data_IF_409783219877
#
_entry.id   IF_409783219877
#
_cell.length_a   1.000
_cell.length_b   1.000
_cell.length_c   1.000
_cell.angle_alpha   90.00
_cell.angle_beta   90.00
_cell.angle_gamma   90.00
#
_symmetry.space_group_name_H-M   'P 1'
#
loop_
_entity.id
_entity.type
_entity.pdbx_description
1 polymer ?
#
# COMPACT_ATOMS: atom_id res chain seq x y z
N UNK A 1 3.18 1.54 -12.99
CA UNK A 1 4.89 1.17 -12.86
C UNK A 1 5.36 2.30 -13.58
N UNK A 2 5.98 3.04 -13.66
CA UNK A 2 6.46 4.72 -14.45
C UNK A 2 8.23 4.56 -14.23
N UNK A 3 8.63 4.54 -15.28
CA UNK A 3 10.17 4.48 -15.68
C UNK A 3 10.57 6.33 -15.88
N UNK A 4 12.11 6.25 -15.63
CA UNK A 4 12.67 7.48 -16.12
C UNK A 4 12.35 7.96 -17.46
N UNK A 5 12.77 9.32 -17.73
CA UNK A 5 12.71 10.22 -18.86
C UNK A 5 11.12 9.46 -19.85
N UNK A 6 10.10 9.22 -18.86
CA UNK A 6 8.67 8.75 -19.89
C UNK A 6 7.61 10.03 -19.06
N UNK A 7 7.10 11.38 -20.28
CA UNK A 7 5.69 11.71 -19.87
C UNK A 7 4.78 10.94 -18.87
N UNK A 8 4.42 11.31 -17.64
CA UNK A 8 3.46 10.89 -16.83
C UNK A 8 1.88 11.40 -17.10
N UNK A 9 2.16 12.91 -17.14
CA UNK A 9 1.27 13.21 -18.14
C UNK A 9 1.50 14.60 -19.08
N UNK A 10 0.57 14.47 -19.93
CA UNK A 10 0.44 15.49 -21.00
C UNK A 10 -0.44 17.12 -20.29
N UNK A 11 -0.24 18.17 -20.53
CA UNK A 11 -1.10 18.94 -20.56
C UNK A 11 -0.57 19.82 -21.81
N UNK A 12 -1.99 19.86 -22.69
CA UNK A 12 -1.72 20.61 -23.46
C UNK A 12 -2.85 22.03 -23.50
N UNK A 13 -2.61 23.24 -24.03
CA UNK A 13 -3.63 24.42 -23.83
C UNK A 13 -2.59 25.65 -23.53
N UNK A 14 -3.84 26.76 -23.89
CA UNK A 14 -2.63 27.93 -23.97
C UNK A 14 -1.75 27.94 -22.42
N UNK A 15 -0.35 28.52 -22.80
CA UNK A 15 0.64 28.79 -21.96
C UNK A 15 0.57 29.23 -20.71
N UNK A 16 -0.32 30.56 -20.42
CA UNK A 16 -0.88 30.79 -19.37
C UNK A 16 -1.21 29.68 -18.22
N UNK A 17 -2.28 29.21 -18.69
CA UNK A 17 -3.32 28.55 -17.66
C UNK A 17 -2.70 26.88 -18.02
N UNK A 18 -1.51 26.51 -18.85
CA UNK A 18 -0.67 25.05 -18.45
C UNK A 18 0.33 25.58 -17.27
N UNK A 19 1.13 26.71 -17.49
CA UNK A 19 1.95 26.99 -16.70
C UNK A 19 1.68 27.32 -15.06
N UNK A 20 0.23 27.37 -14.94
CA UNK A 20 -0.20 27.05 -13.54
C UNK A 20 -0.41 26.46 -12.35
N UNK A 21 -0.86 24.80 -13.83
CA UNK A 21 -1.32 23.90 -12.94
C UNK A 21 0.57 23.57 -12.59
N UNK A 22 1.79 23.50 -12.54
CA UNK A 22 2.76 22.72 -12.74
C UNK A 22 2.72 22.55 -11.04
N UNK A 23 2.88 23.76 -10.16
CA UNK A 23 3.08 23.21 -8.60
C UNK A 23 1.68 22.37 -8.34
N UNK A 24 0.65 22.49 -8.28
CA UNK A 24 -0.54 21.79 -7.81
C UNK A 24 -0.59 20.43 -8.51
N UNK A 25 -0.27 20.33 -9.72
CA UNK A 25 -0.49 19.14 -10.20
C UNK A 25 0.91 18.16 -10.09
N UNK A 26 2.53 18.44 -9.65
CA UNK A 26 3.47 17.98 -8.96
C UNK A 26 3.04 18.11 -7.91
N UNK A 27 2.47 18.10 -6.89
CA UNK A 27 2.41 18.42 -5.47
C UNK A 27 1.52 17.10 -5.45
N UNK A 28 0.40 16.97 -6.26
CA UNK A 28 -0.80 15.79 -5.75
C UNK A 28 0.05 14.17 -6.41
N UNK A 29 0.81 14.37 -7.45
CA UNK A 29 1.02 13.31 -8.29
C UNK A 29 2.24 12.87 -7.43
N UNK A 30 3.08 13.64 -6.90
CA UNK A 30 4.33 13.32 -5.87
C UNK A 30 4.03 12.77 -4.71
N UNK A 31 2.89 13.02 -4.10
CA UNK A 31 2.26 12.40 -2.69
C UNK A 31 2.06 11.01 -3.16
N UNK A 32 0.86 11.31 -3.79
CA UNK A 32 0.16 9.70 -4.45
C UNK A 32 0.91 8.46 -4.71
N UNK A 33 1.98 9.13 -6.12
CA UNK A 33 3.23 8.10 -6.21
C UNK A 33 3.57 7.45 -5.76
N UNK A 34 4.46 8.86 -4.10
CA UNK A 34 5.68 7.89 -3.34
C UNK A 34 4.80 7.07 -2.37
N UNK A 35 3.23 7.30 -1.82
CA UNK A 35 2.35 6.74 -1.05
C UNK A 35 2.31 5.30 -1.82
N UNK A 36 1.26 5.39 -2.95
CA UNK A 36 1.36 4.02 -3.57
C UNK A 36 2.44 3.37 -4.23
N UNK A 37 3.64 3.56 -4.29
CA UNK A 37 5.07 3.20 -4.25
C UNK A 37 5.48 2.14 -2.97
N UNK A 38 5.15 2.77 -1.88
CA UNK A 38 5.60 2.27 -0.55
C UNK A 38 4.88 1.67 -0.22
N UNK A 39 3.10 1.30 -0.47
CA UNK A 39 2.46 0.32 -0.16
C UNK A 39 2.38 -0.47 -1.46
N UNK A 40 2.89 -0.50 -2.25
CA UNK A 40 3.38 -2.00 -3.62
C UNK A 40 4.17 -2.75 -3.11
N UNK A 41 5.48 -2.21 -2.06
CA UNK A 41 6.06 -2.27 -1.76
C UNK A 41 6.00 -3.77 -0.45
N UNK A 42 5.51 -3.11 0.15
CA UNK A 42 4.86 -3.42 1.53
C UNK A 42 3.67 -5.01 1.26
N UNK A 43 3.05 -4.26 -0.06
CA UNK A 43 1.83 -5.59 0.06
C UNK A 43 2.98 -6.85 -1.01
N UNK A 44 4.01 -6.44 -1.51
CA UNK A 44 4.59 -7.30 -1.98
C UNK A 44 6.13 -8.30 -1.21
N UNK A 45 5.93 -7.72 0.35
CA UNK A 45 6.78 -8.44 1.18
C UNK A 45 6.05 -9.85 1.95
N UNK A 46 4.78 -9.94 1.48
CA UNK A 46 4.15 -10.68 2.07
C UNK A 46 2.86 -11.07 0.91
N UNK A 47 2.50 -12.56 1.59
CA UNK A 47 1.00 -13.06 1.00
C UNK A 47 -0.57 -12.40 1.75
N UNK A 48 0.29 -12.50 2.70
CA UNK A 48 -0.90 -11.71 3.78
C UNK A 48 -1.72 -10.44 3.22
N UNK A 49 -3.11 -10.05 3.73
CA UNK A 49 -3.94 -8.68 3.98
C UNK A 49 -2.70 -7.78 4.25
N UNK A 50 -2.44 -6.41 4.03
CA UNK A 50 -2.16 -5.34 4.27
C UNK A 50 -2.98 -4.85 4.13
N UNK A 51 -3.30 -3.81 5.75
CA UNK A 51 -4.32 -2.87 5.92
C UNK A 51 -3.34 -1.31 6.32
N UNK A 52 -3.69 -0.05 5.49
CA UNK A 52 -3.26 0.79 5.89
C UNK A 52 -3.85 1.68 7.84
N UNK A 53 -3.05 1.87 8.26
CA UNK A 53 -3.39 2.67 9.79
C UNK A 53 -2.62 3.94 9.86
N UNK A 54 -2.30 4.31 8.69
CA UNK A 54 -1.38 5.59 9.19
C UNK A 54 -2.05 7.21 9.40
N UNK A 55 -3.30 7.05 9.27
CA UNK A 55 -3.91 8.29 9.17
C UNK A 55 -3.84 9.35 10.15
N UNK A 56 -3.54 8.98 11.12
CA UNK A 56 -2.71 9.67 12.34
C UNK A 56 -1.80 10.36 12.21
N UNK A 57 -0.79 10.11 11.21
CA UNK A 57 0.47 10.16 10.79
C UNK A 57 0.74 11.26 9.66
N UNK A 58 -0.20 11.12 8.90
CA UNK A 58 -0.39 11.77 7.62
C UNK A 58 -0.27 13.28 7.53
N UNK A 59 0.30 13.93 6.61
CA UNK A 59 0.70 15.64 6.08
C UNK A 59 -0.73 16.00 6.37
N UNK A 60 -1.61 15.98 6.98
CA UNK A 60 -2.78 16.50 7.26
C UNK A 60 -4.14 15.75 6.62
N UNK A 61 -5.38 16.16 6.83
CA UNK A 61 -6.41 15.57 7.08
C UNK A 61 -6.77 14.63 4.97
N UNK A 62 -6.38 15.75 4.60
CA UNK A 62 -6.41 15.66 2.75
C UNK A 62 -5.61 14.37 2.57
N UNK A 63 -3.94 14.53 3.04
CA UNK A 63 -2.83 13.99 2.56
C UNK A 63 -3.63 12.36 3.10
N UNK A 64 -4.06 12.18 4.89
CA UNK A 64 -4.59 11.12 4.86
C UNK A 64 -5.70 10.22 3.81
N UNK A 65 -6.45 11.11 3.42
CA UNK A 65 -7.54 10.78 2.24
C UNK A 65 -6.95 10.02 1.13
N UNK A 66 -6.34 10.95 0.39
CA UNK A 66 -5.36 10.66 -0.95
C UNK A 66 -4.33 9.92 -0.64
N UNK A 67 -3.69 9.31 0.46
CA UNK A 67 -3.40 8.55 0.86
C UNK A 67 -3.60 7.01 0.81
N UNK A 68 -4.50 7.03 1.70
CA UNK A 68 -5.83 5.73 1.68
C UNK A 68 -5.79 5.37 0.02
N UNK A 69 -6.12 6.21 -0.56
CA UNK A 69 -6.64 5.39 -1.99
C UNK A 69 -5.35 5.28 -3.00
N UNK A 70 -4.47 5.90 -2.54
CA UNK A 70 -2.99 5.33 -3.43
C UNK A 70 -2.69 4.52 -3.04
N UNK A 71 -2.71 4.00 -1.72
CA UNK A 71 -2.70 2.34 -1.10
C UNK A 71 -3.40 1.68 -1.44
N UNK A 72 -4.74 1.57 -1.67
CA UNK A 72 -5.55 0.90 -2.19
C UNK A 72 -5.52 0.48 -3.80
N UNK A 73 -5.28 1.53 -4.44
CA UNK A 73 -4.44 1.16 -5.74
C UNK A 73 -3.62 0.09 -6.25
N UNK A 74 -2.16 0.45 -5.13
CA UNK A 74 -1.46 -0.43 -5.10
C UNK A 74 -1.25 -2.07 -4.11
N UNK A 75 -2.76 -2.23 -4.03
CA UNK A 75 -2.60 -3.20 -3.55
C UNK A 75 -3.09 -3.34 -1.89
N UNK A 76 -3.16 -2.58 -1.15
CA UNK A 76 -3.34 -2.62 0.24
C UNK A 76 -4.91 -3.00 -0.37
N UNK A 77 -5.39 -4.14 0.90
CA UNK A 77 -6.69 -4.60 0.52
C UNK A 77 -7.41 -3.85 1.82
N UNK A 78 -8.93 -3.48 1.38
CA UNK A 78 -9.79 -2.66 1.57
C UNK A 78 -11.12 -3.39 3.04
N UNK A 79 -10.67 -5.04 2.45
CA UNK A 79 -11.79 -5.53 2.37
C UNK A 79 -12.51 -6.44 4.29
N UNK A 80 -11.40 -5.54 4.95
CA UNK A 80 -11.67 -5.78 6.95
C UNK A 80 -12.22 -4.37 7.13
N UNK A 81 -13.42 -3.97 6.04
CA UNK A 81 -14.34 -2.52 6.57
C UNK A 81 -13.60 -1.92 7.22
N UNK A 82 -13.87 -0.58 6.59
CA UNK A 82 -12.87 0.77 7.64
C UNK A 82 -13.94 0.65 9.27
N UNK A 83 -13.45 -0.71 9.43
CA UNK A 83 -13.59 -0.84 10.87
C UNK A 83 -12.56 -0.31 11.75
N UNK A 84 -13.30 1.02 12.58
CA UNK A 84 -12.10 1.24 13.62
C UNK A 84 -11.43 0.25 14.70
N UNK A 85 -10.04 0.05 14.31
CA UNK A 85 -9.59 -0.87 15.80
C UNK A 85 -9.39 0.15 17.10
N UNK A 86 -9.96 -1.28 17.75
CA UNK A 86 -9.52 -1.04 19.12
C UNK A 86 -8.13 0.10 19.75
N UNK A 87 -8.51 1.00 20.74
CA UNK A 87 -7.37 2.11 21.03
C UNK A 87 -7.00 1.29 22.46
N UNK A 88 -5.63 1.26 22.96
CA UNK A 88 -5.63 0.90 24.14
C UNK A 88 -6.03 1.67 25.07
N UNK A 89 -6.42 3.10 25.03
CA UNK A 89 -7.10 3.89 25.62
C UNK A 89 -8.46 3.39 25.87
N UNK A 90 -8.89 2.64 25.29
CA UNK A 90 -10.46 2.32 25.35
C UNK A 90 -10.23 0.70 26.09
N UNK A 91 -9.31 0.18 26.55
CA UNK A 91 -9.08 -0.65 27.26
C UNK A 91 -8.65 -0.23 29.12
N UNK A 92 -7.95 0.90 28.92
CA UNK A 92 -7.44 1.06 30.38
C UNK A 92 -8.66 2.30 30.46
N UNK A 93 -9.38 2.68 29.79
CA UNK A 93 -10.74 3.48 30.42
C UNK A 93 -11.51 2.52 31.35
N UNK A 94 -11.62 1.29 31.22
CA UNK A 94 -12.26 0.48 32.45
C UNK A 94 -11.13 -0.15 33.25
N UNK A 95 -10.36 0.02 33.98
CA UNK A 95 -9.23 0.18 34.51
C UNK A 95 -7.85 -0.51 34.43
N UNK A 96 -7.01 0.16 35.21
CA UNK A 96 -5.70 -0.46 35.06
C UNK A 96 -5.70 -2.08 35.38
N UNK A 97 -6.29 -2.95 35.32
CA UNK A 97 -6.19 -4.31 35.79
C UNK A 97 -6.77 -5.65 35.27
N UNK A 98 -6.31 -6.72 34.87
CA UNK A 98 -6.71 -8.06 34.67
C UNK A 98 -8.21 -8.16 34.05
N UNK A 99 -8.82 -7.75 34.92
CA UNK A 99 -10.45 -7.74 35.15
C UNK A 99 -10.88 -6.72 34.10
N UNK A 100 -10.76 -5.31 34.44
CA UNK A 100 -10.97 -4.02 33.86
C UNK A 100 -10.68 -4.61 31.88
N UNK A 101 -9.64 -4.90 31.69
CA UNK A 101 -9.12 -5.33 30.24
C UNK A 101 -10.12 -6.59 29.62
N UNK A 102 -10.96 -7.43 31.15
CA UNK A 102 -11.80 -8.35 30.13
C UNK A 102 -12.77 -8.28 30.21
N UNK A 103 -13.21 -6.83 31.18
CA UNK A 103 -14.72 -5.84 31.00
C UNK A 103 -14.66 -5.24 29.28
N UNK A 104 -13.61 -4.83 29.14
CA UNK A 104 -13.68 -3.85 28.07
C UNK A 104 -13.71 -4.58 26.97
N UNK A 105 -12.69 -6.04 26.36
CA UNK A 105 -13.75 -7.08 25.44
C UNK A 105 -14.65 -7.75 25.64
N UNK A 106 -15.86 -7.83 26.83
CA UNK A 106 -16.86 -8.23 26.64
C UNK A 106 -17.78 -7.28 26.14
N UNK A 107 -17.92 -5.93 27.01
CA UNK A 107 -18.27 -4.76 26.44
C UNK A 107 -18.47 -4.56 24.89
N UNK A 108 -16.86 -4.46 24.26
CA UNK A 108 -16.96 -4.48 22.61
C UNK A 108 -17.44 -5.15 21.89
N UNK A 109 -17.31 -6.82 22.27
CA UNK A 109 -18.47 -7.64 21.39
C UNK A 109 -19.55 -7.62 21.36
N UNK A 110 -20.08 -7.04 22.74
CA UNK A 110 -21.55 -6.87 23.16
C UNK A 110 -22.31 -5.60 22.32
N UNK A 111 -21.86 -4.58 22.02
CA UNK A 111 -21.69 -3.13 21.15
C UNK A 111 -21.58 -3.36 19.93
N UNK A 112 -20.73 -4.03 19.25
CA UNK A 112 -20.60 -4.78 18.05
C UNK A 112 -21.07 -5.78 17.50
N UNK A 113 -21.43 -6.51 17.76
CA UNK A 113 -22.08 -7.79 17.57
C UNK A 113 -22.79 -7.61 16.02
N UNK A 114 -21.91 -8.57 15.49
CA UNK A 114 -22.36 -8.47 13.75
C UNK A 114 -21.18 -7.73 12.97
N UNK A 115 -19.89 -7.29 13.61
CA UNK A 115 -19.19 -6.60 12.91
C UNK A 115 -17.34 -7.43 13.56
N UNK A 116 -16.54 -7.27 12.60
CA UNK A 116 -15.15 -7.86 12.78
C UNK A 116 -14.79 -7.79 13.88
N UNK A 117 -14.70 -8.52 14.75
CA UNK A 117 -14.18 -8.60 16.67
C UNK A 117 -12.95 -8.75 16.83
N UNK A 118 -12.44 -7.27 16.37
CA UNK A 118 -10.37 -7.78 16.67
C UNK A 118 -9.82 -7.15 18.40
N UNK A 119 -9.46 -8.21 19.20
CA UNK A 119 -9.47 -7.42 20.51
C UNK A 119 -7.59 -7.38 20.83
N UNK A 120 -7.51 -6.10 20.91
CA UNK A 120 -6.00 -5.57 21.08
C UNK A 120 -5.16 -6.06 22.98
N UNK A 121 -5.04 -7.20 22.42
CA UNK A 121 -4.16 -7.74 23.73
C UNK A 121 -2.77 -7.29 24.45
N UNK A 122 -2.34 -6.15 24.01
CA UNK A 122 -1.07 -6.07 24.30
C UNK A 122 -1.14 -4.70 25.48
N UNK A 123 -1.68 -4.42 26.24
CA UNK A 123 -2.10 -3.33 26.77
C UNK A 123 -1.77 -3.32 28.11
N UNK A 124 -1.66 -4.17 28.55
CA UNK A 124 -0.55 -4.74 30.09
C UNK A 124 -0.04 -6.12 29.58
N UNK A 125 -0.09 -7.66 29.50
CA UNK A 125 0.61 -8.36 29.55
C UNK A 125 -0.22 -9.42 28.16
N UNK A 126 0.54 -9.55 26.96
CA UNK A 126 -0.17 -10.14 25.92
C UNK A 126 -0.31 -11.71 26.38
N UNK A 127 0.38 -12.39 26.91
CA UNK A 127 0.10 -13.88 26.99
C UNK A 127 -0.47 -14.37 28.66
N UNK A 128 0.04 -13.06 29.52
CA UNK A 128 -0.39 -13.54 30.65
C UNK A 128 -1.76 -13.01 30.96
N UNK A 129 -2.51 -12.14 30.49
CA UNK A 129 -3.85 -11.62 30.80
C UNK A 129 -4.36 -11.39 28.97
N UNK A 130 -3.62 -10.29 28.10
CA UNK A 130 -4.56 -10.22 27.13
C UNK A 130 -5.33 -11.23 26.19
N UNK A 131 -4.82 -12.36 26.00
CA UNK A 131 -4.78 -13.16 24.97
C UNK A 131 -6.27 -14.48 25.49
N UNK A 132 -5.56 -14.52 27.09
CA UNK A 132 -6.76 -15.40 27.89
C UNK A 132 -7.89 -14.82 28.16
N UNK A 133 -7.67 -13.57 28.21
CA UNK A 133 -8.82 -12.15 28.29
C UNK A 133 -9.71 -12.07 26.78
N UNK A 134 -9.25 -12.26 25.94
CA UNK A 134 -9.98 -12.10 24.99
C UNK A 134 -10.54 -13.62 24.42
N UNK A 135 -9.72 -14.66 24.71
CA UNK A 135 -10.50 -15.89 24.78
C UNK A 135 -11.57 -16.23 25.76
N UNK A 136 -11.25 -15.85 26.90
CA UNK A 136 -13.16 -15.58 27.90
C UNK A 136 -13.93 -15.15 27.74
N UNK A 137 -13.80 -13.79 26.81
CA UNK A 137 -14.79 -12.88 26.34
C UNK A 137 -15.50 -13.29 25.19
N UNK A 138 -14.33 -13.83 24.15
CA UNK A 138 -15.02 -14.68 23.42
C UNK A 138 -15.96 -15.99 23.73
N UNK A 139 -15.16 -16.96 24.41
CA UNK A 139 -16.20 -17.95 25.24
C UNK A 139 -17.55 -17.49 25.83
N UNK A 140 -17.73 -16.62 26.63
CA UNK A 140 -18.66 -15.79 27.17
C UNK A 140 -19.83 -15.48 26.36
N UNK A 141 -18.83 -14.89 24.96
CA UNK A 141 -19.98 -14.07 24.36
C UNK A 141 -20.87 -14.75 23.06
N UNK A 142 -20.17 -16.50 22.98
CA UNK A 142 -20.38 -17.21 21.94
C UNK A 142 -20.28 -16.60 20.81
N UNK A 143 -18.63 -16.62 20.73
CA UNK A 143 -17.95 -16.63 19.46
C UNK A 143 -16.59 -17.64 19.52
N UNK A 144 -17.04 -17.85 18.29
CA UNK A 144 -16.02 -19.20 17.83
C UNK A 144 -15.90 -19.23 16.08
N UNK A 145 -15.13 -20.51 16.07
CA UNK A 145 -14.94 -20.18 14.46
C UNK A 145 -15.74 -20.32 13.40
N UNK A 146 -17.22 -20.01 14.12
CA UNK A 146 -18.38 -20.34 13.39
C UNK A 146 -19.15 -18.95 13.14
N UNK A 147 -18.55 -17.60 13.62
CA UNK A 147 -19.16 -16.40 13.74
C UNK A 147 -18.18 -15.41 12.01
N UNK A 148 -19.38 -15.43 11.57
CA UNK A 148 -19.21 -14.99 9.90
C UNK A 148 -18.62 -14.06 9.99
N UNK A 149 -18.59 -12.83 10.80
CA UNK A 149 -17.91 -11.77 10.44
C UNK A 149 -16.50 -11.42 10.87
N UNK A 150 -16.12 -12.39 11.15
CA UNK A 150 -14.46 -12.78 11.89
C UNK A 150 -13.91 -12.18 12.73
N UNK A 151 -13.19 -12.62 13.31
CA UNK A 151 -12.82 -12.52 15.23
C UNK A 151 -11.06 -12.62 15.24
N UNK A 152 -10.55 -12.04 15.87
CA UNK A 152 -9.05 -11.89 15.95
C UNK A 152 -8.56 -11.01 17.30
N UNK A 153 -7.38 -11.86 17.29
CA UNK A 153 -6.79 -10.92 18.36
C UNK A 153 -5.66 -9.58 17.40
N UNK A 154 -5.06 -8.39 18.10
CA UNK A 154 -4.05 -7.53 17.66
C UNK A 154 -2.69 -7.24 18.64
N UNK A 155 -1.91 -7.54 18.07
CA UNK A 155 -0.49 -7.22 18.36
C UNK A 155 0.00 -6.16 17.90
N UNK A 156 0.33 -5.23 18.95
CA UNK A 156 0.95 -3.44 18.50
C UNK A 156 2.43 -3.22 19.13
N UNK A 157 2.80 -4.22 19.91
CA UNK A 157 4.08 -4.24 20.73
C UNK A 157 5.21 -5.53 21.18
N UNK A 158 6.00 -5.48 21.18
CA UNK A 158 7.13 -6.60 21.67
C UNK A 158 7.38 -7.11 20.58
N UNK A 159 8.42 -8.56 20.83
CA UNK A 159 8.92 -9.21 19.94
C UNK A 159 7.62 -10.23 18.82
N UNK A 160 6.69 -9.46 17.90
CA UNK A 160 5.69 -9.90 17.49
C UNK A 160 6.00 -11.17 16.68
N UNK A 161 7.26 -12.04 16.54
CA UNK A 161 7.32 -13.27 15.98
C UNK A 161 7.36 -14.25 17.27
N UNK A 162 7.88 -13.99 18.22
CA UNK A 162 7.52 -15.04 19.03
C UNK A 162 6.08 -15.11 20.01
N UNK A 163 5.60 -13.37 19.78
CA UNK A 163 4.07 -13.41 20.58
C UNK A 163 3.28 -14.02 19.85
N UNK A 164 2.97 -13.97 18.31
CA UNK A 164 1.96 -14.44 17.45
C UNK A 164 2.42 -15.98 17.52
N UNK A 165 3.42 -16.38 17.50
CA UNK A 165 3.53 -18.24 17.49
C UNK A 165 2.66 -18.72 18.93
N UNK A 166 3.36 -17.79 20.03
CA UNK A 166 2.64 -18.23 21.55
C UNK A 166 1.21 -17.76 21.60
N UNK A 167 0.68 -16.91 20.99
CA UNK A 167 -1.01 -16.50 21.04
C UNK A 167 -1.26 -17.70 20.14
N UNK A 168 -1.04 -17.85 18.56
CA UNK A 168 -1.44 -19.03 17.75
C UNK A 168 -1.26 -20.38 18.27
N UNK A 169 -0.55 -20.60 19.22
CA UNK A 169 -0.65 -21.76 20.09
C UNK A 169 -1.62 -22.22 21.19
N UNK A 170 -1.60 -20.89 22.03
CA UNK A 170 -2.67 -20.89 22.83
C UNK A 170 -3.89 -20.81 22.58
N UNK A 171 -4.25 -20.14 21.23
CA UNK A 171 -5.82 -20.59 20.91
C UNK A 171 -5.86 -21.65 20.13
N UNK A 172 -5.14 -22.18 19.73
CA UNK A 172 -5.27 -23.72 19.32
C UNK A 172 -5.79 -24.73 19.87
N UNK A 173 -5.11 -24.58 21.24
CA UNK A 173 -5.07 -25.23 22.63
C UNK A 173 -6.51 -25.13 23.22
N UNK A 174 -6.90 -24.07 23.33
CA UNK A 174 -8.52 -23.55 23.65
C UNK A 174 -9.60 -23.45 22.44
N UNK A 175 -9.38 -24.05 21.10
CA UNK A 175 -10.60 -24.75 20.20
C UNK A 175 -10.83 -22.90 19.27
N UNK A 176 -10.16 -22.29 19.59
CA UNK A 176 -9.85 -20.73 18.64
C UNK A 176 -9.00 -20.75 17.24
N UNK A 177 -8.85 -22.18 16.56
CA UNK A 177 -8.41 -22.27 15.35
C UNK A 177 -8.23 -21.39 14.51
N UNK A 178 -9.56 -20.66 13.98
CA UNK A 178 -9.90 -19.49 13.42
C UNK A 178 -9.80 -18.12 13.70
N UNK A 179 -9.28 -18.21 15.09
CA UNK A 179 -9.05 -16.94 15.30
C UNK A 179 -7.69 -16.46 14.75
N UNK A 180 -8.11 -14.79 14.62
CA UNK A 180 -6.96 -14.33 13.26
C UNK A 180 -5.92 -13.76 14.14
N UNK A 181 -4.60 -13.23 13.65
CA UNK A 181 -3.83 -12.67 14.38
C UNK A 181 -3.81 -11.01 13.51
N UNK A 182 -3.21 -10.35 14.04
CA UNK A 182 -2.93 -8.95 13.42
C UNK A 182 -2.10 -8.52 13.71
N UNK A 183 -1.11 -8.20 13.14
CA UNK A 183 0.09 -7.51 13.68
C UNK A 183 0.22 -5.69 13.05
N UNK A 184 0.49 -4.98 13.79
CA UNK A 184 0.69 -3.55 13.89
C UNK A 184 1.67 -3.36 14.33
N UNK A 185 2.10 -2.08 14.42
CA UNK A 185 3.56 -0.93 14.95
C UNK A 185 4.57 -0.74 14.63
N UNK A 186 4.87 0.14 13.72
CA UNK A 186 6.15 0.37 13.17
C UNK A 186 6.80 -0.39 11.29
N UNK A 187 5.76 -1.13 10.93
CA UNK A 187 5.67 -2.26 9.91
C UNK A 187 6.42 -1.52 8.67
N UNK A 188 6.82 -1.85 8.26
CA UNK A 188 7.37 -1.92 6.84
C UNK A 188 8.06 -2.83 6.00
N UNK A 189 8.18 -2.82 4.78
CA UNK A 189 8.40 -4.31 4.00
C UNK A 189 9.71 -4.80 4.55
N UNK A 190 10.23 -4.28 5.24
CA UNK A 190 11.92 -5.23 5.31
C UNK A 190 11.42 -6.19 6.84
N UNK A 191 11.26 -5.27 7.63
CA UNK A 191 10.20 -6.03 9.13
C UNK A 191 9.33 -7.54 8.70
N UNK A 192 8.25 -6.94 7.75
CA UNK A 192 7.25 -8.02 7.44
C UNK A 192 8.11 -9.04 6.63
N UNK A 193 9.34 -8.74 5.32
CA UNK A 193 9.81 -10.19 5.35
C UNK A 193 10.67 -10.82 6.42
N UNK A 194 11.42 -9.88 7.50
CA UNK A 194 12.05 -10.75 8.35
C UNK A 194 10.60 -11.78 9.47
N UNK A 195 9.84 -11.00 9.63
CA UNK A 195 8.79 -11.16 10.52
C UNK A 195 8.18 -12.87 9.61
N UNK A 196 8.08 -12.82 8.22
CA UNK A 196 7.96 -14.34 7.98
C UNK A 196 8.80 -14.93 7.29
N UNK A 197 9.81 -14.80 7.41
CA UNK A 197 11.46 -15.64 7.76
C UNK A 197 11.35 -16.23 9.07
N UNK A 198 11.07 -15.20 9.90
CA UNK A 198 10.97 -16.40 11.54
C UNK A 198 9.64 -17.03 11.83
N UNK A 199 8.77 -17.50 10.54
CA UNK A 199 7.76 -18.14 11.09
C UNK A 199 6.73 -17.74 11.72
N UNK A 200 6.57 -15.70 12.05
CA UNK A 200 5.84 -15.70 12.29
C UNK A 200 4.36 -15.90 11.98
N UNK A 201 3.27 -16.00 13.02
CA UNK A 201 1.84 -16.77 12.75
C UNK A 201 0.96 -15.60 12.61
N UNK A 202 1.03 -14.71 11.62
CA UNK A 202 0.41 -13.66 11.46
C UNK A 202 -0.51 -13.34 10.13
N UNK A 203 -1.97 -13.61 10.67
CA UNK A 203 -2.57 -13.49 9.22
C UNK A 203 -2.94 -12.22 8.60
N UNK A 204 -2.68 -10.87 8.98
CA UNK A 204 -2.53 -9.46 8.42
C UNK A 204 -1.99 -8.73 9.45
N UNK A 205 -1.38 -7.61 8.26
CA UNK A 205 -0.40 -6.77 8.86
C UNK A 205 -1.28 -5.34 8.66
N UNK A 206 -1.26 -4.38 10.05
CA UNK A 206 -1.66 -3.16 9.74
C UNK A 206 -0.36 -2.33 10.03
N UNK A 207 -0.21 -1.31 8.66
CA UNK A 207 0.91 -0.67 8.22
C UNK A 207 0.71 0.85 8.19
N UNK A 208 1.27 1.94 9.64
CA UNK A 208 0.85 2.64 9.43
C UNK A 208 1.62 4.12 8.99
N UNK A 209 2.86 4.33 9.53
CA UNK A 209 4.04 5.81 9.48
C UNK A 209 4.17 5.41 7.88
N UNK A 210 4.56 3.95 8.03
CA UNK A 210 5.80 4.11 6.81
C UNK A 210 5.25 3.73 5.31
N UNK A 211 3.71 3.98 5.40
CA UNK A 211 3.00 3.98 4.17
C UNK A 211 2.29 5.42 4.03
N UNK A 212 1.54 5.64 4.78
CA UNK A 212 1.06 7.34 5.19
C UNK A 212 2.18 8.37 5.00
N UNK A 213 3.46 8.43 5.18
CA UNK A 213 4.43 9.45 4.39
C UNK A 213 5.65 8.84 3.90
N UNK A 214 5.02 7.71 2.90
CA UNK A 214 6.03 7.17 2.03
C UNK A 214 7.73 6.62 2.79
N UNK A 215 7.54 6.65 3.95
CA UNK A 215 9.17 6.60 4.63
C UNK A 215 10.52 6.22 4.22
N UNK A 216 11.42 6.77 4.02
CA UNK A 216 12.17 6.43 3.14
C UNK A 216 12.64 6.78 2.03
N UNK A 217 11.15 7.41 0.85
CA UNK A 217 11.63 7.73 -0.01
C UNK A 217 9.95 8.62 -0.19
N UNK A 218 10.16 9.92 0.86
CA UNK A 218 9.10 10.70 1.02
C UNK A 218 8.44 11.48 -0.31
N UNK A 219 9.53 11.71 -1.69
CA UNK A 219 9.14 12.57 -2.83
C UNK A 219 10.27 12.21 -3.98
N UNK A 220 9.65 12.14 -5.06
CA UNK A 220 9.88 12.32 -6.70
C UNK A 220 10.68 13.23 -6.89
N UNK A 221 11.97 13.18 -7.54
CA UNK A 221 12.15 14.29 -8.69
C UNK A 221 11.67 14.40 -9.90
N UNK A 222 10.22 14.78 -9.52
CA UNK A 222 9.10 14.79 -10.76
C UNK A 222 9.17 16.65 -11.07
N UNK A 223 9.63 16.92 -12.38
CA UNK A 223 9.51 17.78 -13.62
C UNK A 223 7.78 18.38 -14.26
N UNK A 224 8.30 19.14 -14.63
CA UNK A 224 7.04 20.09 -15.52
C UNK A 224 8.21 20.57 -16.48
N UNK A 225 7.63 20.28 -17.85
CA UNK A 225 8.79 21.29 -19.07
C UNK A 225 8.05 21.41 -20.00
N UNK A 226 8.02 22.47 -20.35
CA UNK A 226 7.55 22.93 -21.57
C UNK A 226 8.25 22.36 -23.03
N UNK A 227 7.73 21.50 -23.45
CA UNK A 227 8.43 20.14 -24.71
C UNK A 227 8.25 21.10 -26.02
N UNK A 228 6.38 21.41 -26.42
CA UNK A 228 6.53 21.78 -27.33
C UNK A 228 5.12 23.55 -27.33
N UNK A 229 5.85 23.84 -28.49
CA UNK A 229 4.78 25.43 -28.58
C UNK A 229 4.70 25.88 -30.00
N UNK A 230 2.91 25.77 -30.40
CA UNK A 230 3.19 26.10 -31.81
C UNK A 230 3.19 25.26 -32.76
N UNK A 231 3.05 23.97 -32.55
CA UNK A 231 3.33 23.47 -32.68
C UNK A 231 5.59 22.55 -33.10
N UNK A 232 5.97 23.47 -32.67
CA UNK A 232 7.27 23.69 -32.46
C UNK A 232 8.11 23.21 -31.09
N UNK A 233 8.75 21.93 -31.56
CA UNK A 233 10.06 20.84 -30.28
C UNK A 233 10.78 22.25 -29.92
N UNK A 234 10.64 22.57 -28.40
CA UNK A 234 11.21 22.95 -27.26
C UNK A 234 11.91 22.16 -26.27
N UNK A 235 13.60 22.97 -26.15
CA UNK A 235 14.24 22.64 -25.27
C UNK A 235 15.02 23.04 -24.42
N UNK A 236 14.84 23.02 -22.90
CA UNK A 236 15.70 23.76 -21.85
C UNK A 236 17.02 23.09 -22.09
N UNK A 237 18.03 23.71 -22.64
CA UNK A 237 19.77 23.43 -22.05
C UNK A 237 19.73 23.48 -21.15
N UNK A 238 20.13 22.27 -20.46
CA UNK A 238 20.65 21.93 -18.77
C UNK A 238 22.42 21.51 -19.35
N UNK A 239 23.42 22.16 -18.42
CA UNK A 239 24.77 21.61 -18.00
C UNK A 239 24.82 20.14 -17.98
N UNK A 240 23.39 19.71 -16.77
CA UNK A 240 23.42 18.75 -16.55
C UNK A 240 22.69 17.53 -17.42
N UNK A 241 23.32 16.78 -17.77
CA UNK A 241 23.01 15.84 -18.79
C UNK A 241 21.32 14.84 -18.75
N UNK A 242 21.27 14.65 -16.98
CA UNK A 242 20.18 14.02 -16.54
C UNK A 242 19.17 14.80 -16.51
N UNK A 243 19.84 15.99 -16.59
CA UNK A 243 17.78 16.90 -16.29
C UNK A 243 17.81 17.17 -18.37
N UNK A 244 18.18 16.70 -19.00
CA UNK A 244 17.70 17.19 -20.13
C UNK A 244 16.85 15.79 -20.78
N UNK A 245 15.31 16.51 -21.25
CA UNK A 245 14.20 16.11 -21.73
C UNK A 245 14.26 16.00 -22.98
N UNK A 246 13.62 15.00 -23.54
CA UNK A 246 13.69 14.96 -25.23
C UNK A 246 12.26 15.94 -25.56
N UNK A 247 12.44 16.95 -26.42
CA UNK A 247 11.71 18.02 -27.11
C UNK A 247 10.31 17.29 -27.82
N UNK A 248 9.64 18.12 -28.07
CA UNK A 248 8.25 17.70 -28.69
C UNK A 248 7.38 17.09 -27.82
N UNK A 249 6.21 16.52 -27.85
CA UNK A 249 5.21 15.77 -27.76
C UNK A 249 5.25 14.55 -28.09
N UNK A 250 5.65 13.74 -26.87
CA UNK A 250 6.09 12.79 -26.48
C UNK A 250 4.56 11.90 -25.91
N UNK A 251 4.63 10.48 -26.86
CA UNK A 251 3.37 9.22 -26.38
C UNK A 251 4.43 8.33 -25.57
N UNK A 252 3.61 7.86 -25.20
CA UNK A 252 4.11 6.04 -24.26
C UNK A 252 3.49 5.61 -24.26
N UNK A 253 3.61 4.45 -25.13
CA UNK A 253 2.61 2.95 -25.26
C UNK A 253 3.34 1.92 -24.40
N UNK A 254 2.47 1.38 -23.84
CA UNK A 254 2.63 0.06 -22.95
C UNK A 254 2.71 -1.01 -23.71
N UNK A 255 3.78 -1.92 -24.08
CA UNK A 255 3.71 -2.95 -24.52
C UNK A 255 3.48 -4.33 -23.45
N UNK A 256 2.31 -4.86 -23.78
CA UNK A 256 2.32 -6.26 -23.11
C UNK A 256 2.17 -7.31 -23.95
N UNK A 257 2.51 -7.80 -23.42
CA UNK A 257 2.34 -10.09 -24.09
C UNK A 257 1.54 -10.30 -23.57
N UNK A 258 0.44 -11.43 -23.91
CA UNK A 258 -0.46 -12.26 -23.53
C UNK A 258 0.19 -13.79 -23.13
N UNK A 259 0.23 -13.80 -22.24
CA UNK A 259 0.68 -15.24 -22.05
C UNK A 259 -0.43 -16.16 -21.20
N UNK A 260 -0.35 -17.49 -22.04
CA UNK A 260 -1.56 -18.32 -21.12
C UNK A 260 -1.97 -19.02 -20.16
N UNK A 261 -0.68 -18.55 -19.70
CA UNK A 261 -0.85 -19.10 -18.04
C UNK A 261 -0.55 -17.44 -16.70
N UNK A 262 0.27 -16.78 -17.06
CA UNK A 262 0.07 -15.87 -16.44
C UNK A 262 -0.62 -14.56 -16.69
N UNK A 263 -1.01 -14.44 -17.89
CA UNK A 263 -1.93 -13.25 -18.35
C UNK A 263 -1.08 -12.21 -19.42
N UNK A 264 -1.22 -11.04 -19.24
CA UNK A 264 -0.95 -9.97 -19.46
C UNK A 264 0.24 -9.80 -18.98
N UNK A 265 1.61 -10.02 -19.80
CA UNK A 265 3.06 -9.92 -19.21
C UNK A 265 3.07 -8.23 -19.66
N UNK A 266 3.78 -7.42 -18.82
CA UNK A 266 4.70 -6.60 -19.48
C UNK A 266 5.95 -6.92 -19.83
N UNK A 267 6.00 -5.82 -21.15
CA UNK A 267 7.36 -5.98 -22.02
C UNK A 267 8.24 -5.67 -22.07
N UNK A 268 7.38 -3.58 -22.16
CA UNK A 268 8.27 -2.83 -22.46
C UNK A 268 7.63 -1.26 -22.48
N UNK A 269 7.96 -0.24 -22.41
CA UNK A 269 7.81 1.24 -22.61
C UNK A 269 8.42 1.73 -24.15
N UNK A 270 7.49 1.68 -25.00
CA UNK A 270 8.05 2.79 -25.99
C UNK A 270 7.15 4.20 -25.92
N UNK A 271 8.65 4.80 -26.01
CA UNK A 271 8.01 6.49 -26.21
C UNK A 271 8.04 7.16 -27.58
N UNK A 272 7.63 7.90 -27.97
CA UNK A 272 7.62 8.53 -29.49
C UNK A 272 7.24 9.94 -29.44
N UNK A 273 7.43 10.46 -30.52
CA UNK A 273 7.02 11.76 -30.87
C UNK A 273 5.52 11.48 -31.55
N UNK A 274 4.58 12.56 -31.07
CA UNK A 274 3.21 12.32 -31.49
C UNK A 274 3.64 12.20 -33.26
N UNK A 275 2.82 11.66 -34.55
CA UNK A 275 2.68 11.78 -35.68
C UNK A 275 4.03 11.10 -36.36
N UNK A 276 5.09 10.72 -35.78
CA UNK A 276 6.10 9.81 -35.88
C UNK A 276 5.48 8.55 -36.80
N UNK A 277 6.99 8.28 -37.77
CA UNK A 277 6.63 6.60 -38.50
C UNK A 277 6.06 5.86 -37.29
N UNK A 278 6.99 5.51 -36.20
CA UNK A 278 7.10 4.74 -35.12
C UNK A 278 5.25 5.06 -34.71
N UNK A 279 5.14 6.23 -33.87
CA UNK A 279 4.04 6.21 -33.46
C UNK A 279 2.70 6.00 -34.13
N UNK A 280 2.52 6.20 -35.90
CA UNK A 280 1.75 5.97 -36.82
C UNK A 280 1.36 4.63 -36.87
N UNK A 281 2.75 3.61 -36.73
CA UNK A 281 2.77 1.78 -36.96
C UNK A 281 2.18 1.60 -35.61
N UNK A 282 2.45 1.98 -34.35
CA UNK A 282 1.70 1.38 -33.71
C UNK A 282 0.56 1.39 -33.16
N UNK A 283 -0.52 2.68 -33.40
CA UNK A 283 -1.40 3.27 -33.96
C UNK A 283 -2.29 2.34 -35.07
N UNK A 284 -2.11 2.15 -35.74
CA UNK A 284 -2.44 1.36 -36.82
C UNK A 284 -2.38 -0.25 -36.44
N UNK A 285 -1.57 -0.59 -35.62
CA UNK A 285 -1.70 -1.81 -35.03
C UNK A 285 -0.19 -2.42 -36.31
N UNK A 286 0.85 -2.18 -36.82
CA UNK A 286 1.19 -2.48 -37.50
C UNK A 286 2.51 -3.57 -36.78
N UNK A 287 3.10 -4.25 -37.49
CA UNK A 287 3.99 -4.88 -36.67
C UNK A 287 5.67 -4.02 -36.92
N UNK A 288 6.28 -3.55 -35.57
CA UNK A 288 7.21 -3.46 -35.47
C UNK A 288 8.53 -3.78 -34.87
N UNK A 289 9.72 -3.06 -34.37
CA UNK A 289 10.82 -3.89 -33.79
C UNK A 289 11.95 -2.51 -32.88
N UNK A 290 11.28 -3.06 -31.47
CA UNK A 290 12.94 -2.42 -30.74
C UNK A 290 13.64 -2.92 -30.05
N UNK A 291 14.67 -2.11 -30.54
CA UNK A 291 15.90 -2.70 -29.61
C UNK A 291 16.53 -1.94 -28.50
N UNK A 292 16.45 -2.54 -27.50
CA UNK A 292 17.03 -2.63 -26.19
C UNK A 292 18.50 -2.16 -26.60
N UNK A 293 19.00 -1.21 -26.22
CA UNK A 293 20.83 -0.86 -25.94
C UNK A 293 21.35 -1.58 -25.49
N UNK A 294 20.89 -2.21 -24.29
CA UNK A 294 21.33 -3.15 -23.51
C UNK A 294 20.85 -4.79 -23.77
N UNK A 295 20.48 -5.28 -23.94
CA UNK A 295 20.15 -5.94 -24.83
C UNK A 295 19.61 -6.33 -26.29
N UNK A 296 20.80 -7.13 -26.99
CA UNK A 296 20.75 -7.38 -28.35
C UNK A 296 19.64 -8.00 -29.37
N UNK A 297 18.29 -8.10 -28.46
CA UNK A 297 16.75 -9.18 -28.59
C UNK A 297 16.09 -8.25 -29.27
N UNK A 298 15.95 -8.70 -30.58
CA UNK A 298 14.93 -8.17 -31.62
C UNK A 298 13.35 -8.45 -30.99
N UNK A 299 12.68 -7.43 -30.37
CA UNK A 299 11.43 -8.14 -29.81
C UNK A 299 10.52 -7.86 -31.70
N UNK A 300 9.88 -8.95 -32.23
CA UNK A 300 8.89 -8.72 -32.54
C UNK A 300 7.28 -8.69 -32.23
N UNK A 301 6.95 -8.09 -32.40
CA UNK A 301 5.40 -8.04 -31.96
C UNK A 301 4.72 -8.68 -33.05
#
# INVERSE_FOLDING_TARGET
IVFPNQPIIIVEGPLIEAQVLETPMLCIMNHQMAVATKASRVCRATNRPVSEFGSRRAHGPWAATYGAKAAIIAGVKYDYGSTGTMAHSYVTAFGCSVEGEYKAFDTYIKTHRGEPLIMLIDTYDTLRCGVRNAMKAFKDNGIDDSYEAGYGVRLDSGDLAYLSMECRRLLDENGFCGCKIFATNSLDEYLITDLERQGACIDCYGVGDAIATSKAAPCFGNVYKLVEIDGQAVLKRSEDKIKLINPGFQITYRIMKNDPVKGEIYKADVTCLRGDELCKKIEAGEQFTICDEYDRYKYKT
#
